data_IF_503866865210
#
_entry.id   IF_503866865210
#
_cell.length_a   1.000
_cell.length_b   1.000
_cell.length_c   1.000
_cell.angle_alpha   90.00
_cell.angle_beta   90.00
_cell.angle_gamma   90.00
#
_symmetry.space_group_name_H-M   'P 1'
#
loop_
_entity.id
_entity.type
_entity.pdbx_description
1 polymer ?
#
# COMPACT_ATOMS: atom_id res chain seq x y z
N UNK A 1 7.48 -4.75 -4.73
CA UNK A 1 6.35 -4.85 -3.74
C UNK A 1 6.18 -5.92 -3.16
N UNK A 2 6.98 -6.10 -1.57
CA UNK A 2 6.61 -6.70 -1.35
C UNK A 2 4.92 -6.84 0.20
N UNK A 3 4.12 -7.15 -0.62
CA UNK A 3 2.94 -7.10 -0.20
C UNK A 3 2.74 -8.88 0.00
N UNK A 4 2.06 -9.19 0.68
CA UNK A 4 2.40 -10.54 1.18
C UNK A 4 0.41 -11.31 0.30
N UNK A 5 -0.65 -10.21 1.07
CA UNK A 5 -1.48 -9.71 0.35
C UNK A 5 -2.23 -9.94 -1.02
N UNK A 6 -1.04 -8.82 -1.30
CA UNK A 6 -1.05 -8.89 -2.81
C UNK A 6 -0.48 -10.06 -3.46
N UNK A 7 0.37 -10.94 -3.00
CA UNK A 7 1.20 -12.35 -3.12
C UNK A 7 0.14 -12.95 -3.40
N UNK A 8 -0.76 -13.66 -2.49
CA UNK A 8 -2.01 -14.02 -2.29
C UNK A 8 -3.13 -14.13 -3.44
N UNK A 9 -3.45 -12.75 -3.27
CA UNK A 9 -4.35 -12.07 -4.29
C UNK A 9 -4.12 -12.86 -5.76
N UNK A 10 -2.71 -12.68 -6.44
CA UNK A 10 -2.12 -12.77 -7.77
C UNK A 10 -2.50 -14.84 -7.69
N UNK A 11 -2.27 -15.09 -6.60
CA UNK A 11 -2.12 -16.84 -6.60
C UNK A 11 -3.46 -17.27 -6.51
N UNK A 12 -4.37 -16.54 -6.21
CA UNK A 12 -5.78 -16.74 -6.38
C UNK A 12 -6.26 -16.76 -7.86
N UNK A 13 -5.47 -15.67 -8.19
CA UNK A 13 -6.15 -15.47 -9.86
C UNK A 13 -5.81 -16.23 -10.80
N UNK A 14 -4.54 -17.29 -10.62
CA UNK A 14 -3.81 -17.65 -11.60
C UNK A 14 -4.33 -18.80 -12.26
N UNK A 15 -5.68 -19.14 -12.42
CA UNK A 15 -6.32 -19.57 -13.05
C UNK A 15 -6.77 -19.11 -14.47
N UNK A 16 -6.85 -17.74 -13.81
CA UNK A 16 -7.53 -16.59 -15.22
C UNK A 16 -7.03 -15.73 -15.39
N UNK A 17 -5.77 -15.11 -14.77
CA UNK A 17 -5.28 -13.32 -15.00
C UNK A 17 -3.35 -13.84 -14.36
N UNK A 18 -3.00 -12.59 -15.21
CA UNK A 18 -1.51 -12.68 -14.93
C UNK A 18 -1.10 -11.47 -14.84
N UNK A 19 -0.81 -10.96 -13.36
CA UNK A 19 -0.19 -9.65 -13.13
C UNK A 19 0.94 -9.41 -13.68
N UNK A 20 1.55 -8.43 -14.65
CA UNK A 20 3.00 -8.15 -14.91
C UNK A 20 3.59 -6.73 -14.53
N UNK A 21 4.48 -6.77 -13.55
CA UNK A 21 4.71 -5.74 -12.77
C UNK A 21 6.76 -5.43 -13.39
N UNK A 22 6.59 -4.38 -13.98
CA UNK A 22 8.15 -3.75 -14.36
C UNK A 22 8.25 -2.45 -14.49
N UNK A 23 9.77 -2.49 -15.12
CA UNK A 23 9.55 -0.98 -15.66
C UNK A 23 8.34 -0.46 -16.30
N UNK A 24 8.31 0.73 -16.06
CA UNK A 24 7.00 1.43 -17.38
C UNK A 24 7.71 1.10 -18.30
N UNK A 25 8.55 2.11 -18.75
CA UNK A 25 8.95 1.92 -19.60
C UNK A 25 9.47 0.91 -20.84
N UNK A 26 9.95 -0.04 -19.85
CA UNK A 26 9.69 -1.66 -20.74
C UNK A 26 8.22 -2.15 -21.45
N UNK A 27 7.53 -1.45 -20.26
CA UNK A 27 6.01 -2.42 -20.39
C UNK A 27 5.37 -1.53 -21.63
N UNK A 28 6.01 0.05 -21.66
CA UNK A 28 5.70 0.98 -22.96
C UNK A 28 5.94 0.47 -24.16
N UNK A 29 7.21 -0.22 -24.17
CA UNK A 29 8.04 -0.34 -25.10
C UNK A 29 7.65 -1.48 -26.19
N UNK A 30 6.95 -2.46 -24.41
CA UNK A 30 6.36 -3.93 -25.25
C UNK A 30 4.85 -3.65 -26.23
N UNK A 31 4.30 -3.24 -25.95
CA UNK A 31 2.67 -2.54 -26.17
C UNK A 31 3.13 -1.51 -27.80
N UNK A 32 4.08 -1.24 -27.72
CA UNK A 32 4.42 0.13 -28.53
C UNK A 32 3.75 1.65 -28.52
N UNK A 33 4.28 2.44 -28.24
CA UNK A 33 4.16 3.83 -28.05
C UNK A 33 3.19 4.58 -29.27
N UNK A 34 2.91 4.53 -30.05
CA UNK A 34 2.55 4.95 -31.01
C UNK A 34 1.74 3.91 -31.89
N UNK A 35 1.02 4.30 -32.65
CA UNK A 35 -0.16 3.76 -34.20
C UNK A 35 1.28 3.15 -34.78
N UNK A 36 2.04 3.69 -35.22
CA UNK A 36 3.28 3.08 -36.08
C UNK A 36 4.20 1.53 -35.69
N UNK A 37 4.05 1.26 -34.41
CA UNK A 37 4.94 0.80 -33.27
C UNK A 37 3.83 -0.22 -32.19
N UNK A 38 2.49 -0.54 -32.29
CA UNK A 38 1.53 -1.14 -31.63
C UNK A 38 1.62 -2.45 -31.97
N UNK A 39 1.61 -3.32 -31.05
CA UNK A 39 1.64 -5.03 -31.04
C UNK A 39 -0.19 -5.35 -31.33
N UNK A 40 -0.73 -4.31 -31.31
CA UNK A 40 -2.09 -4.75 -31.47
C UNK A 40 -2.65 -3.74 -31.91
N UNK A 41 -4.23 -3.41 -32.91
CA UNK A 41 -4.18 -2.24 -33.36
C UNK A 41 -5.26 -1.28 -32.06
N UNK A 42 -4.89 -0.19 -31.36
CA UNK A 42 -5.32 0.43 -30.42
C UNK A 42 -4.67 0.76 -29.56
N UNK A 43 -3.61 -0.95 -28.97
CA UNK A 43 -2.72 -0.83 -27.53
C UNK A 43 -2.10 0.23 -27.18
N UNK A 44 -1.42 0.58 -28.30
CA UNK A 44 -0.32 1.76 -27.34
C UNK A 44 -1.35 3.05 -26.45
N UNK A 45 -2.62 3.26 -26.51
CA UNK A 45 -3.20 3.21 -25.49
C UNK A 45 -3.07 3.60 -23.97
N UNK A 46 -2.84 2.00 -24.07
CA UNK A 46 -2.34 1.62 -22.39
C UNK A 46 -0.97 2.13 -22.45
N UNK A 47 -0.04 2.12 -22.89
CA UNK A 47 1.38 2.61 -22.68
C UNK A 47 1.32 4.05 -22.34
N UNK A 48 0.21 5.09 -22.75
CA UNK A 48 0.33 6.28 -22.00
C UNK A 48 -0.30 6.23 -20.98
N UNK A 49 -0.77 5.03 -20.11
CA UNK A 49 -1.30 5.34 -19.19
C UNK A 49 -0.79 4.71 -18.10
N UNK A 50 0.18 4.02 -18.83
CA UNK A 50 1.63 3.25 -17.66
C UNK A 50 2.56 4.65 -16.74
N UNK A 51 1.99 5.14 -15.91
CA UNK A 51 2.84 5.87 -15.10
C UNK A 51 3.04 5.38 -13.42
N UNK A 52 3.78 6.41 -12.64
CA UNK A 52 4.38 5.47 -11.51
C UNK A 52 4.16 4.35 -10.61
N UNK A 53 3.29 3.94 -10.02
CA UNK A 53 3.29 2.78 -9.61
C UNK A 53 2.19 1.58 -10.47
N UNK A 54 2.32 1.59 -11.65
CA UNK A 54 1.36 0.99 -12.53
C UNK A 54 2.05 -0.39 -13.14
N UNK A 55 1.33 -1.39 -13.64
CA UNK A 55 1.29 -2.82 -13.90
C UNK A 55 0.07 -3.06 -14.95
N UNK A 56 0.26 -4.03 -15.90
CA UNK A 56 -0.67 -4.74 -16.45
C UNK A 56 -1.26 -5.71 -16.35
N UNK A 57 -2.66 -6.41 -15.88
CA UNK A 57 -3.40 -7.17 -15.50
C UNK A 57 -4.14 -7.90 -16.44
N UNK A 58 -3.97 -9.15 -17.32
CA UNK A 58 -4.10 -10.38 -18.30
C UNK A 58 -5.14 -10.91 -17.99
N UNK A 59 -6.09 -11.03 -18.15
CA UNK A 59 -7.21 -11.61 -17.60
C UNK A 59 -8.38 -12.23 -18.93
N UNK A 60 -8.84 -13.21 -18.60
CA UNK A 60 -10.11 -13.95 -19.07
C UNK A 60 -11.21 -13.50 -18.51
N UNK A 61 -11.43 -12.63 -17.37
CA UNK A 61 -12.47 -12.98 -16.86
C UNK A 61 -13.04 -11.77 -17.37
N UNK A 62 -14.69 -11.52 -16.84
CA UNK A 62 -15.46 -10.25 -18.09
C UNK A 62 -15.35 -8.88 -17.20
N UNK A 63 -15.43 -7.80 -17.32
CA UNK A 63 -15.10 -6.44 -16.83
C UNK A 63 -15.73 -6.28 -16.26
N UNK A 64 -16.85 -7.32 -15.34
CA UNK A 64 -17.78 -6.04 -14.65
C UNK A 64 -17.05 -7.50 -12.92
N UNK A 65 -16.86 -8.70 -13.69
CA UNK A 65 -15.86 -9.30 -12.41
C UNK A 65 -14.45 -8.62 -12.25
N UNK A 66 -13.94 -8.24 -13.12
CA UNK A 66 -12.71 -7.38 -13.07
C UNK A 66 -12.88 -6.04 -11.86
N UNK A 67 -13.77 -5.45 -12.03
CA UNK A 67 -14.11 -4.20 -11.31
C UNK A 67 -14.18 -4.70 -9.81
N UNK A 68 -15.41 -5.80 -9.90
CA UNK A 68 -15.79 -6.00 -8.01
C UNK A 68 -14.07 -6.43 -7.89
N UNK A 69 -13.54 -7.79 -8.23
CA UNK A 69 -12.56 -7.75 -7.72
C UNK A 69 -11.67 -6.60 -7.29
N UNK A 70 -10.79 -5.88 -7.87
CA UNK A 70 -10.41 -4.66 -7.64
C UNK A 70 -11.12 -3.35 -6.79
N UNK A 71 -12.39 -3.29 -6.76
CA UNK A 71 -12.89 -3.16 -5.84
C UNK A 71 -13.69 -3.18 -4.52
N UNK A 72 -12.97 -4.81 -4.29
CA UNK A 72 -13.57 -5.21 -2.87
C UNK A 72 -11.68 -5.41 -2.44
N UNK A 73 -10.65 -4.80 -3.39
CA UNK A 73 -9.24 -5.40 -2.93
C UNK A 73 -8.77 -4.48 -2.44
N UNK A 74 -9.24 -4.20 -1.13
CA UNK A 74 -8.48 -3.27 0.23
C UNK A 74 -7.59 -4.69 1.32
N UNK A 75 -6.60 -3.87 1.73
CA UNK A 75 -6.01 -4.47 2.65
C UNK A 75 -5.14 -3.19 3.78
N UNK A 76 -5.72 -3.52 4.97
CA UNK A 76 -4.87 -2.67 5.83
C UNK A 76 -3.35 -2.94 6.39
N UNK A 77 -2.31 -2.22 6.05
CA UNK A 77 -1.24 -2.30 6.53
C UNK A 77 -0.48 -1.75 7.46
N UNK A 78 0.66 -1.47 7.96
CA UNK A 78 0.94 -0.53 8.80
C UNK A 78 1.81 0.60 7.96
N UNK A 79 1.90 1.73 8.54
CA UNK A 79 1.80 3.07 7.89
C UNK A 79 3.40 3.07 8.14
N UNK A 80 4.09 3.95 7.15
CA UNK A 80 5.15 3.87 6.85
C UNK A 80 6.06 5.60 7.45
N UNK A 81 6.90 5.97 7.42
CA UNK A 81 7.31 7.29 8.18
C UNK A 81 6.98 7.72 6.12
N UNK A 82 6.38 8.90 6.72
CA UNK A 82 6.26 10.35 5.79
C UNK A 82 4.98 10.19 5.55
N UNK A 83 4.11 8.69 6.05
CA UNK A 83 2.66 8.39 5.62
C UNK A 83 1.87 9.61 6.69
N UNK A 84 0.55 9.91 6.13
CA UNK A 84 -0.17 11.25 7.39
C UNK A 84 -0.86 9.65 7.66
N UNK A 85 -0.83 10.21 9.09
CA UNK A 85 -1.86 9.58 10.12
C UNK A 85 -3.40 9.81 9.68
N UNK A 86 -4.11 9.11 9.72
CA UNK A 86 -5.61 8.81 9.79
C UNK A 86 -6.14 9.42 10.96
N UNK A 87 -5.98 8.76 11.98
CA UNK A 87 -6.07 9.21 13.48
C UNK A 87 -5.45 9.73 14.14
N UNK A 88 -5.59 10.44 15.40
CA UNK A 88 -4.39 10.71 16.59
C UNK A 88 -4.64 9.56 17.66
N UNK A 89 -3.13 8.80 17.66
CA UNK A 89 -3.07 7.75 18.84
C UNK A 89 -2.29 8.56 19.81
N UNK A 90 -3.03 8.19 20.88
CA UNK A 90 -2.20 8.54 22.49
C UNK A 90 -1.97 7.44 23.48
N UNK A 91 -1.28 7.33 23.96
CA UNK A 91 -1.04 6.13 25.29
C UNK A 91 -1.00 6.57 26.10
N UNK A 92 -1.88 6.44 27.15
CA UNK A 92 -2.20 6.88 28.60
C UNK A 92 -1.37 5.73 29.70
N UNK A 93 -0.68 7.19 30.84
CA UNK A 93 0.22 6.60 31.77
C UNK A 93 -0.16 5.41 32.42
N UNK A 94 0.69 4.51 32.53
CA UNK A 94 0.39 2.88 33.18
C UNK A 94 1.02 1.72 32.97
N UNK A 95 0.42 0.23 32.90
CA UNK A 95 0.99 -0.49 32.71
C UNK A 95 1.08 -0.75 31.05
N UNK A 96 1.72 -1.39 30.01
CA UNK A 96 1.60 -1.96 28.78
C UNK A 96 1.34 -3.38 28.60
N UNK A 97 0.51 -3.96 29.61
CA UNK A 97 0.60 -5.17 29.41
C UNK A 97 0.61 -5.92 28.07
N UNK A 98 0.32 -5.58 27.01
CA UNK A 98 0.77 -6.29 25.77
C UNK A 98 2.02 -6.75 25.16
N UNK A 99 3.21 -6.31 25.97
CA UNK A 99 4.61 -6.07 26.12
C UNK A 99 5.02 -6.79 26.56
N UNK A 100 5.88 -7.97 26.95
CA UNK A 100 6.83 -8.80 27.78
C UNK A 100 7.96 -7.84 27.99
N UNK A 101 8.38 -7.95 29.32
CA UNK A 101 9.70 -7.28 29.75
C UNK A 101 10.87 -6.85 29.10
N UNK A 102 11.46 -8.32 28.37
CA UNK A 102 12.20 -8.19 27.18
C UNK A 102 12.04 -7.15 26.57
N UNK A 103 10.88 -6.68 26.25
CA UNK A 103 10.70 -5.80 24.73
C UNK A 103 10.93 -4.21 25.38
N UNK A 104 11.27 -4.15 26.82
CA UNK A 104 11.49 -2.95 27.47
C UNK A 104 12.95 -2.19 26.96
N UNK A 105 13.41 -2.48 26.82
CA UNK A 105 15.20 -1.85 26.12
C UNK A 105 14.39 -1.21 24.77
N UNK A 106 13.84 -2.17 23.85
CA UNK A 106 13.76 -1.76 22.25
C UNK A 106 12.32 -0.89 22.41
N UNK A 107 11.61 -0.67 23.37
CA UNK A 107 10.37 0.12 23.59
C UNK A 107 10.89 1.72 23.87
N UNK A 108 11.75 1.51 24.97
CA UNK A 108 13.03 2.74 25.61
C UNK A 108 13.10 3.32 24.06
N UNK A 109 14.16 2.72 23.75
CA UNK A 109 14.67 3.07 22.27
C UNK A 109 13.89 3.72 21.17
N UNK A 110 12.69 3.57 21.08
CA UNK A 110 11.77 3.72 19.89
C UNK A 110 11.29 5.38 20.11
N UNK A 111 11.80 5.83 21.53
CA UNK A 111 11.10 7.09 22.28
C UNK A 111 10.20 7.38 23.02
N UNK A 112 9.78 5.62 23.16
CA UNK A 112 8.17 5.64 24.48
C UNK A 112 9.11 6.13 26.06
N UNK A 113 8.51 6.78 26.97
CA UNK A 113 8.80 7.18 27.93
C UNK A 113 8.51 5.78 29.11
N UNK A 114 9.35 4.73 29.31
CA UNK A 114 8.67 3.59 29.53
C UNK A 114 9.81 3.37 31.11
N UNK A 115 9.24 2.36 31.94
CA UNK A 115 10.17 1.60 32.75
C UNK A 115 9.68 0.58 33.12
N UNK A 116 10.36 -0.42 34.04
CA UNK A 116 10.50 -2.01 34.37
C UNK A 116 9.78 -1.62 36.06
N UNK A 117 8.29 -1.88 35.83
CA UNK A 117 7.83 -2.07 37.02
C UNK A 117 7.14 -3.29 37.87
N UNK A 118 8.17 -4.38 38.77
CA UNK A 118 7.90 -5.37 39.31
C UNK A 118 7.58 -6.09 37.59
N UNK A 119 8.12 -6.15 37.11
CA UNK A 119 8.55 -7.18 35.63
C UNK A 119 7.24 -7.13 35.03
N UNK A 120 6.61 -5.95 34.82
CA UNK A 120 5.53 -5.06 33.86
C UNK A 120 6.69 -4.12 33.54
N UNK A 121 5.94 -3.76 32.17
CA UNK A 121 6.75 -2.28 31.22
C UNK A 121 4.89 -1.24 31.73
N UNK A 122 5.53 -0.50 32.11
CA UNK A 122 4.94 0.64 32.60
C UNK A 122 5.35 2.14 31.69
N UNK A 123 4.42 2.73 30.96
CA UNK A 123 4.78 3.96 30.41
C UNK A 123 4.66 4.98 31.53
N UNK A 124 5.41 6.12 31.49
CA UNK A 124 5.50 6.98 32.76
C UNK A 124 4.63 8.42 32.35
N UNK A 125 4.32 8.72 31.64
CA UNK A 125 3.13 9.46 31.30
C UNK A 125 2.81 9.16 30.34
N UNK A 126 1.50 9.73 29.79
CA UNK A 126 0.79 10.25 28.54
C UNK A 126 1.68 10.33 27.40
N UNK A 127 1.47 9.95 26.61
CA UNK A 127 2.48 9.81 25.63
C UNK A 127 1.52 9.91 24.03
N UNK A 128 1.91 11.35 23.34
CA UNK A 128 1.16 11.04 22.04
C UNK A 128 2.15 10.60 21.05
N UNK A 129 1.61 9.50 19.87
CA UNK A 129 1.80 8.41 19.14
C UNK A 129 2.05 9.44 17.53
N UNK A 130 0.96 9.88 17.52
CA UNK A 130 1.26 11.14 16.49
C UNK A 130 -0.56 11.51 16.62
N UNK A 131 -0.44 12.76 15.61
CA UNK A 131 -1.84 13.20 15.31
C UNK A 131 -1.80 13.12 14.24
N UNK A 132 -3.71 13.57 14.24
CA UNK A 132 -4.44 13.23 12.81
C UNK A 132 -3.86 14.30 11.47
N UNK A 133 -3.98 13.84 10.47
CA UNK A 133 -3.40 14.66 9.47
C UNK A 133 -1.65 15.17 9.41
N UNK A 134 -1.26 14.23 10.31
CA UNK A 134 0.17 14.95 10.20
C UNK A 134 1.22 13.76 10.01
N UNK A 135 2.26 13.90 8.77
CA UNK A 135 3.33 12.96 8.59
C UNK A 135 3.93 12.33 9.79
N UNK A 136 4.22 10.95 9.82
CA UNK A 136 4.61 9.96 10.38
C UNK A 136 6.18 10.03 10.81
N UNK A 137 6.43 10.26 11.53
CA UNK A 137 7.78 10.21 12.52
C UNK A 137 8.28 8.86 12.04
N UNK A 138 9.61 8.28 12.27
CA UNK A 138 10.04 7.15 12.13
C UNK A 138 10.02 6.41 12.99
N UNK A 139 10.12 6.93 14.47
CA UNK A 139 9.19 6.29 15.98
C UNK A 139 7.86 6.33 15.76
N UNK A 140 7.57 7.40 15.39
CA UNK A 140 6.00 6.72 15.55
C UNK A 140 5.31 5.27 14.50
N UNK A 141 6.24 5.62 13.28
CA UNK A 141 5.48 4.38 12.64
C UNK A 141 5.96 3.25 13.29
N UNK A 142 7.16 3.06 13.51
CA UNK A 142 7.44 1.87 14.44
C UNK A 142 6.58 1.65 15.96
N UNK A 143 6.23 2.88 16.52
CA UNK A 143 5.36 2.18 17.59
C UNK A 143 4.01 2.05 17.09
N UNK A 144 3.70 2.34 16.37
CA UNK A 144 1.94 1.97 16.00
C UNK A 144 2.15 0.71 15.33
N UNK A 145 3.30 0.47 14.63
CA UNK A 145 3.67 -1.13 13.93
C UNK A 145 3.65 -2.08 15.23
N UNK A 146 4.07 -1.99 16.81
CA UNK A 146 4.46 -2.68 17.81
C UNK A 146 2.93 -2.80 18.54
N UNK A 147 2.19 -1.40 18.48
CA UNK A 147 0.82 -1.81 18.98
C UNK A 147 0.23 -2.11 18.16
N UNK A 148 0.58 -2.83 17.04
CA UNK A 148 -0.59 -3.64 15.76
C UNK A 148 -1.66 -2.82 15.31
N UNK A 149 -1.32 -1.66 15.22
CA UNK A 149 -2.22 -0.14 14.65
C UNK A 149 -1.93 0.32 12.86
N UNK A 150 -3.33 -0.54 11.84
CA UNK A 150 -2.62 -0.61 10.41
C UNK A 150 -3.56 1.49 10.35
N UNK A 151 -2.37 1.79 9.69
CA UNK A 151 -3.36 3.34 9.32
C UNK A 151 -2.90 3.54 7.73
N UNK A 152 -2.10 2.64 7.08
CA UNK A 152 -2.14 2.24 5.91
C UNK A 152 -3.03 1.35 5.08
N UNK A 153 -3.44 1.90 3.73
CA UNK A 153 -5.23 1.42 2.56
C UNK A 153 -3.98 1.11 1.63
N UNK A 154 -3.62 -0.53 1.42
CA UNK A 154 -3.43 -0.75 0.07
C UNK A 154 -4.52 -1.28 -0.60
N UNK A 155 -4.92 -0.69 -2.07
CA UNK A 155 -5.23 -0.40 -3.37
C UNK A 155 -5.09 -0.96 -4.35
N UNK A 156 -5.60 -1.63 -5.23
CA UNK A 156 -5.36 -1.60 -6.49
C UNK A 156 -6.06 -0.68 -7.17
N UNK A 157 -5.98 0.01 -8.24
CA UNK A 157 -6.79 0.76 -9.29
C UNK A 157 -6.57 0.42 -10.55
N UNK A 158 -7.78 0.25 -10.92
CA UNK A 158 -8.28 0.34 -12.37
C UNK A 158 -7.98 1.29 -13.27
N UNK A 159 -6.99 1.47 -13.77
CA UNK A 159 -6.90 3.10 -14.43
C UNK A 159 -7.50 3.03 -15.88
N UNK A 160 -7.07 1.92 -16.61
CA UNK A 160 -8.00 2.20 -18.12
C UNK A 160 -8.21 0.10 -18.28
N UNK A 161 -8.58 -0.18 -19.51
CA UNK A 161 -9.06 -1.25 -20.02
C UNK A 161 -8.77 -1.17 -21.64
N UNK A 162 -8.56 -2.35 -22.00
CA UNK A 162 -8.28 -2.52 -23.44
C UNK A 162 -8.65 -3.99 -23.90
N UNK A 163 -9.48 -3.84 -24.84
CA UNK A 163 -9.48 -4.88 -25.74
C UNK A 163 -9.53 -4.81 -27.31
N UNK A 164 -9.56 -5.48 -27.98
CA UNK A 164 -9.76 -5.47 -29.90
C UNK A 164 -10.44 -4.30 -30.30
N UNK A 165 -12.09 -4.33 -29.17
CA UNK A 165 -13.16 -3.81 -29.91
C UNK A 165 -13.26 -2.44 -29.11
N UNK A 166 -12.32 -2.00 -27.73
CA UNK A 166 -12.86 -1.07 -26.89
C UNK A 166 -11.39 -0.91 -26.38
N UNK A 167 -11.57 0.64 -25.93
CA UNK A 167 -10.57 1.08 -25.18
C UNK A 167 -11.55 2.28 -23.97
N UNK A 168 -11.68 1.79 -23.02
CA UNK A 168 -12.10 2.54 -21.69
C UNK A 168 -10.97 3.17 -20.43
N UNK A 169 -11.06 4.06 -20.24
CA UNK A 169 -10.45 4.58 -18.80
C UNK A 169 -11.51 4.73 -17.86
N UNK A 170 -10.84 4.32 -16.87
CA UNK A 170 -12.18 4.51 -15.70
C UNK A 170 -11.05 5.84 -14.71
N UNK A 171 -10.22 5.47 -14.70
CA UNK A 171 -9.57 7.14 -14.02
C UNK A 171 -8.48 7.73 -14.79
N UNK A 172 -8.84 8.76 -15.03
CA UNK A 172 -8.12 9.50 -15.77
C UNK A 172 -7.33 10.95 -15.07
N UNK A 173 -5.82 10.82 -14.77
CA UNK A 173 -4.80 11.47 -14.12
C UNK A 173 -4.29 10.80 -12.44
N UNK A 174 -3.50 9.76 -12.83
CA UNK A 174 -2.93 9.68 -11.48
C UNK A 174 -2.38 10.89 -11.05
N UNK A 175 -2.49 11.76 -9.92
CA UNK A 175 -2.49 12.64 -9.42
C UNK A 175 -1.17 11.83 -8.90
N UNK A 176 0.05 11.34 -8.42
CA UNK A 176 1.19 10.54 -7.48
C UNK A 176 1.07 11.08 -6.36
N UNK A 177 0.71 11.72 -5.53
CA UNK A 177 0.75 12.53 -4.61
C UNK A 177 0.68 11.38 -3.55
N UNK A 178 0.74 10.43 -3.72
CA UNK A 178 0.83 9.39 -2.47
C UNK A 178 1.90 8.02 -2.75
N UNK A 179 2.97 8.40 -1.96
CA UNK A 179 4.46 7.46 -2.20
C UNK A 179 5.72 7.57 -2.98
N UNK A 180 6.31 8.95 -3.02
CA UNK A 180 7.95 8.90 -3.14
C UNK A 180 7.92 8.32 -1.57
N UNK A 181 8.33 7.37 -1.22
CA UNK A 181 9.59 6.88 -0.50
C UNK A 181 10.77 6.28 -1.37
N UNK A 182 11.70 7.17 -1.30
CA UNK A 182 13.13 6.96 -1.37
C UNK A 182 13.74 5.84 -1.08
#
# INVERSE_FOLDING_TARGET
MRNLKFKEFREQLKSSSRFFLGSNKVMQVSLGRSVADEAKPGIHKLSKCLRGDAGLFFTNLEKEEVQRLFEKFEEHDFARTGCIATEKVELKEGPLEQFSHEMEPFIRKQGLPVRLNKGAIELVSDFVVCEEGQPLSPESARTLRLLGIKMATFRLHLVCRWNPDDFEVYREGLDLSDVESS
#
